data_IF_851501152289
#
_entry.id   IF_851501152289
#
_cell.length_a   1.000
_cell.length_b   1.000
_cell.length_c   1.000
_cell.angle_alpha   90.00
_cell.angle_beta   90.00
_cell.angle_gamma   90.00
#
_symmetry.space_group_name_H-M   'P 1'
#
loop_
_entity.id
_entity.type
_entity.pdbx_description
1 polymer ?
#
# COMPACT_ATOMS: atom_id res chain seq x y z
N UNK A 1 10.83 -22.46 14.87
CA UNK A 1 9.41 -23.24 14.19
C UNK A 1 8.69 -21.66 13.24
N UNK A 2 7.90 -21.45 12.20
CA UNK A 2 7.54 -20.50 12.01
C UNK A 2 6.42 -19.62 12.67
N UNK A 3 6.08 -19.04 13.63
CA UNK A 3 5.58 -18.34 14.57
C UNK A 3 4.36 -18.35 13.81
N UNK A 4 3.08 -19.34 14.16
CA UNK A 4 1.69 -18.69 13.67
C UNK A 4 1.30 -17.18 13.84
N UNK A 5 0.78 -17.12 12.49
CA UNK A 5 0.62 -15.60 12.20
C UNK A 5 -0.38 -15.01 13.16
N UNK A 6 -0.18 -13.92 14.18
CA UNK A 6 -1.58 -13.17 15.01
C UNK A 6 -2.88 -12.94 14.26
N UNK A 7 -3.48 -13.37 14.42
CA UNK A 7 -4.60 -13.25 13.61
C UNK A 7 -5.10 -11.40 13.41
N UNK A 8 -5.50 -10.63 12.09
CA UNK A 8 -5.75 -9.92 11.63
C UNK A 8 -6.33 -9.21 13.21
N UNK A 9 -6.32 -7.85 13.19
CA UNK A 9 -7.36 -7.20 14.27
C UNK A 9 -8.28 -6.44 13.12
N UNK A 10 -9.31 -7.13 13.74
CA UNK A 10 -10.37 -6.65 12.11
C UNK A 10 -11.96 -6.37 13.17
N UNK A 11 -12.73 -5.39 12.59
CA UNK A 11 -13.76 -5.56 12.73
C UNK A 11 -14.97 -5.27 11.16
N UNK A 12 -16.52 -6.30 11.47
CA UNK A 12 -17.15 -6.52 10.69
C UNK A 12 -18.45 -5.95 11.03
N UNK A 13 -19.14 -5.23 10.33
CA UNK A 13 -20.09 -4.99 10.61
C UNK A 13 -21.23 -6.09 10.31
N UNK A 14 -22.45 -5.56 11.06
CA UNK A 14 -23.78 -6.81 10.77
C UNK A 14 -24.50 -6.93 9.00
N UNK A 15 -24.81 -8.21 8.90
CA UNK A 15 -24.87 -7.36 7.22
C UNK A 15 -26.34 -6.57 7.12
N UNK A 16 -25.95 -5.65 5.95
CA UNK A 16 -26.87 -4.67 5.45
C UNK A 16 -26.60 -3.21 6.20
N UNK A 17 -25.48 -3.24 7.32
CA UNK A 17 -24.96 -1.72 7.93
C UNK A 17 -23.55 -1.75 7.42
N UNK A 18 -23.04 -0.47 7.49
CA UNK A 18 -21.58 -0.36 7.36
C UNK A 18 -21.36 -0.07 8.93
N UNK A 19 -19.91 0.14 8.82
CA UNK A 19 -19.22 0.75 10.18
C UNK A 19 -18.86 2.17 10.02
N UNK A 20 -19.67 2.44 11.44
CA UNK A 20 -19.11 3.88 12.14
C UNK A 20 -17.87 4.34 12.15
N UNK A 21 -18.10 5.98 12.09
CA UNK A 21 -16.48 6.80 11.92
C UNK A 21 -15.84 6.39 13.40
N UNK A 22 -16.82 5.96 14.05
CA UNK A 22 -16.80 5.42 15.87
C UNK A 22 -15.99 4.21 16.09
N UNK A 23 -16.52 3.45 15.12
CA UNK A 23 -15.93 1.55 14.76
C UNK A 23 -14.50 1.74 14.07
N UNK A 24 -14.41 2.87 13.45
CA UNK A 24 -12.62 2.68 12.90
C UNK A 24 -11.87 3.37 13.64
N UNK A 25 -12.21 4.49 14.48
CA UNK A 25 -11.15 4.98 15.77
C UNK A 25 -10.78 4.14 16.72
N UNK A 26 -12.52 3.46 16.68
CA UNK A 26 -11.95 2.44 17.70
C UNK A 26 -10.78 1.08 17.22
N UNK A 27 -11.22 0.35 16.43
CA UNK A 27 -10.28 -0.33 15.10
C UNK A 27 -8.70 -0.03 15.30
N UNK A 28 -8.72 1.70 14.65
CA UNK A 28 -7.61 2.05 14.80
C UNK A 28 -6.55 2.43 16.01
N UNK A 29 -7.07 2.96 17.26
CA UNK A 29 -6.59 2.87 18.62
C UNK A 29 -6.37 1.45 19.25
N UNK A 30 -6.91 0.72 18.38
CA UNK A 30 -6.05 -1.09 19.31
C UNK A 30 -5.11 -1.56 18.53
N UNK A 31 -5.36 -1.42 17.39
CA UNK A 31 -4.51 -1.64 16.16
C UNK A 31 -2.64 -0.40 16.25
N UNK A 32 -3.08 0.35 16.47
CA UNK A 32 -2.23 1.06 16.33
C UNK A 32 -2.01 1.86 17.93
N UNK A 33 -1.39 1.36 18.65
CA UNK A 33 -1.27 1.77 20.08
C UNK A 33 0.18 2.87 20.13
N UNK A 34 -0.42 4.30 20.61
CA UNK A 34 0.54 5.52 20.45
C UNK A 34 2.28 5.11 21.03
N UNK A 35 2.08 4.59 21.96
CA UNK A 35 3.08 4.04 22.07
C UNK A 35 4.37 3.38 20.90
N UNK A 36 4.01 2.66 20.16
CA UNK A 36 4.64 2.13 19.60
C UNK A 36 5.40 3.11 18.11
N UNK A 37 4.72 4.04 17.76
CA UNK A 37 4.73 5.30 17.08
C UNK A 37 5.91 6.53 17.81
N UNK A 38 5.87 6.57 18.77
CA UNK A 38 6.48 7.68 19.47
C UNK A 38 7.93 7.60 18.93
N UNK A 39 8.49 8.28 18.03
CA UNK A 39 9.64 9.19 17.78
C UNK A 39 9.99 7.93 16.60
N UNK A 40 8.92 7.26 15.94
CA UNK A 40 9.22 6.68 14.47
C UNK A 40 8.84 7.62 13.28
N UNK A 41 9.73 7.62 12.38
CA UNK A 41 9.63 7.47 10.90
C UNK A 41 7.97 7.00 10.56
N UNK A 42 7.24 7.54 9.94
CA UNK A 42 6.01 6.34 9.53
C UNK A 42 5.85 6.93 8.30
N UNK A 43 5.49 6.12 7.15
CA UNK A 43 5.31 6.59 5.82
C UNK A 43 3.98 5.67 5.76
N UNK A 44 2.76 6.65 5.46
CA UNK A 44 1.43 6.37 5.12
C UNK A 44 1.29 6.04 3.78
N UNK A 45 1.04 4.71 3.09
CA UNK A 45 0.84 4.81 1.52
C UNK A 45 -0.52 4.39 1.48
N UNK A 46 -0.99 5.67 0.40
CA UNK A 46 -2.23 5.99 0.06
C UNK A 46 -2.91 5.46 -1.09
N UNK A 47 -3.91 5.33 -1.85
CA UNK A 47 -3.88 5.01 -3.52
C UNK A 47 -4.86 6.56 -3.69
N UNK A 48 -4.63 7.00 -5.19
CA UNK A 48 -4.74 7.82 -5.66
C UNK A 48 -6.62 8.01 -5.79
N UNK A 49 -7.20 8.80 -6.39
CA UNK A 49 -8.51 8.84 -6.66
C UNK A 49 -9.67 8.26 -7.37
N UNK A 50 -8.74 6.80 -7.76
CA UNK A 50 -8.82 5.84 -8.56
C UNK A 50 -9.77 4.53 -7.76
N UNK A 51 -9.91 4.69 -6.40
CA UNK A 51 -10.17 3.72 -6.04
C UNK A 51 -11.08 4.33 -4.23
N UNK A 52 -12.15 4.11 -4.38
CA UNK A 52 -13.08 4.12 -3.34
C UNK A 52 -12.82 3.69 -2.01
N UNK A 53 -12.61 4.86 -1.42
CA UNK A 53 -12.29 4.06 0.27
C UNK A 53 -12.37 5.53 1.09
N UNK A 54 -12.43 5.04 2.54
CA UNK A 54 -12.63 6.10 3.67
C UNK A 54 -11.31 6.82 3.81
N UNK A 55 -10.48 6.82 2.97
CA UNK A 55 -8.94 7.64 2.94
C UNK A 55 -8.39 8.71 4.10
N UNK A 56 -9.50 9.85 3.72
CA UNK A 56 -9.79 11.31 4.24
C UNK A 56 -10.00 10.51 5.87
N UNK A 57 -10.99 9.84 6.41
CA UNK A 57 -11.15 9.19 7.62
C UNK A 57 -10.15 8.86 8.54
N UNK A 58 -9.34 7.68 7.57
CA UNK A 58 -8.22 6.97 7.92
C UNK A 58 -6.79 7.63 8.05
N UNK A 59 -6.84 8.50 7.24
CA UNK A 59 -5.69 9.27 7.82
C UNK A 59 -6.00 10.53 8.62
N UNK A 60 -6.90 11.09 9.12
CA UNK A 60 -7.87 11.80 10.35
C UNK A 60 -6.95 11.06 11.47
N UNK A 61 -7.33 9.69 11.12
CA UNK A 61 -7.78 9.31 12.99
C UNK A 61 -6.31 8.79 12.71
N UNK A 62 -5.38 8.23 12.03
CA UNK A 62 -4.40 7.63 12.22
C UNK A 62 -3.12 8.85 12.59
N UNK A 63 -3.11 10.07 11.97
CA UNK A 63 -2.47 11.46 12.71
C UNK A 63 -2.98 11.77 13.89
N UNK A 64 -4.33 11.82 14.33
CA UNK A 64 -5.12 12.26 15.33
C UNK A 64 -4.44 10.93 16.03
N UNK A 65 -4.18 9.55 16.33
CA UNK A 65 -3.56 8.53 16.84
C UNK A 65 -2.83 9.01 17.41
N UNK A 66 -1.63 9.34 16.76
CA UNK A 66 0.13 9.10 17.06
C UNK A 66 1.05 9.93 15.74
N UNK A 67 0.00 10.60 15.01
CA UNK A 67 0.57 11.40 13.68
C UNK A 67 1.70 12.92 14.49
N UNK A 68 1.59 13.40 16.09
CA UNK A 68 1.89 14.45 16.54
C UNK A 68 3.38 13.85 16.99
N UNK A 69 3.32 12.51 17.46
CA UNK A 69 4.37 12.05 18.36
C UNK A 69 5.38 11.23 17.64
N UNK A 70 4.89 10.88 16.21
CA UNK A 70 6.18 10.45 15.63
C UNK A 70 6.84 11.45 14.87
N UNK A 71 8.15 10.81 14.58
CA UNK A 71 9.45 11.64 13.94
C UNK A 71 8.94 12.19 12.91
N UNK A 72 8.33 11.69 12.54
CA UNK A 72 7.80 11.86 10.63
C UNK A 72 6.66 11.16 10.37
N UNK A 73 5.65 11.83 10.13
CA UNK A 73 4.34 11.41 9.44
C UNK A 73 3.92 11.61 7.65
N UNK A 74 4.48 11.31 6.80
CA UNK A 74 4.51 11.56 5.62
C UNK A 74 3.90 10.63 4.57
N UNK A 75 3.02 11.06 3.33
CA UNK A 75 2.60 10.31 2.50
C UNK A 75 2.93 10.05 1.42
N UNK A 76 2.98 8.78 0.65
CA UNK A 76 3.41 8.35 -0.36
C UNK A 76 2.13 7.83 -1.11
N UNK A 77 1.91 8.45 -2.33
CA UNK A 77 0.48 8.65 -3.34
C UNK A 77 1.06 6.91 -4.04
N UNK A 78 0.13 5.98 -3.79
CA UNK A 78 0.54 4.60 -4.46
C UNK A 78 -0.32 4.10 -6.23
N UNK A 79 0.42 5.81 -6.65
CA UNK A 79 -0.33 5.81 -8.44
C UNK A 79 -0.22 4.41 -9.23
N UNK A 80 0.66 3.83 -9.57
CA UNK A 80 1.59 2.70 -10.12
C UNK A 80 1.79 3.40 -11.45
N UNK A 81 1.13 3.40 -12.57
CA UNK A 81 1.61 4.16 -13.94
C UNK A 81 0.76 5.55 -13.71
N UNK A 82 -0.15 6.00 -12.83
CA UNK A 82 -0.67 7.31 -13.09
C UNK A 82 0.20 8.36 -13.14
N UNK A 83 -0.66 9.34 -13.67
CA UNK A 83 -0.42 10.79 -13.72
C UNK A 83 -0.19 11.30 -12.15
N UNK A 84 1.03 11.94 -11.38
CA UNK A 84 0.99 12.39 -10.49
C UNK A 84 0.21 13.45 -9.99
N UNK A 85 -0.49 13.55 -8.33
CA UNK A 85 -1.60 14.41 -8.36
C UNK A 85 -0.70 15.75 -7.88
N UNK A 86 -1.85 16.91 -7.75
CA UNK A 86 -1.23 18.21 -7.18
C UNK A 86 -1.83 18.19 -5.63
N UNK A 87 -1.18 18.96 -4.90
CA UNK A 87 -1.19 19.13 -4.13
C UNK A 87 -2.84 19.06 -3.47
N UNK A 88 -3.69 20.28 -4.09
CA UNK A 88 -5.06 20.52 -4.53
C UNK A 88 -5.75 19.07 -4.66
N UNK A 89 -5.19 18.31 -5.67
CA UNK A 89 -6.32 16.61 -5.61
C UNK A 89 -5.59 16.02 -4.56
N UNK A 90 -4.65 15.79 -3.85
CA UNK A 90 -4.08 14.84 -2.12
C UNK A 90 -4.88 15.19 -1.74
N UNK A 91 -4.93 17.17 -0.88
CA UNK A 91 -5.86 17.12 0.06
C UNK A 91 -7.25 17.18 -0.07
N UNK A 92 -7.82 16.98 -1.50
CA UNK A 92 -9.00 16.78 -1.20
C UNK A 92 -9.40 14.87 -1.43
N UNK A 93 -8.29 14.72 -1.79
CA UNK A 93 -8.24 12.87 -1.24
C UNK A 93 -8.15 12.39 0.03
N UNK A 94 -7.44 13.55 0.89
CA UNK A 94 -7.65 13.18 2.30
C UNK A 94 -8.32 14.11 3.48
N UNK A 95 -9.33 14.70 2.45
CA UNK A 95 -10.92 15.44 3.09
C UNK A 95 -10.30 16.45 3.97
N UNK A 96 -9.17 17.25 3.65
CA UNK A 96 -8.87 18.39 4.22
C UNK A 96 -8.52 19.66 3.47
N UNK A 97 -9.01 20.68 4.32
CA UNK A 97 -9.22 21.80 3.69
C UNK A 97 -7.61 22.83 3.74
N UNK A 98 -7.91 24.07 3.17
CA UNK A 98 -6.36 24.77 2.82
C UNK A 98 -6.25 25.04 4.16
N UNK A 99 -6.86 25.32 5.22
CA UNK A 99 -6.12 25.66 6.16
C UNK A 99 -5.60 24.52 7.34
N UNK A 100 -6.28 23.49 7.25
CA UNK A 100 -5.75 22.43 7.87
C UNK A 100 -4.40 22.45 7.29
N UNK A 101 -4.39 21.81 6.04
CA UNK A 101 -2.85 21.68 5.27
C UNK A 101 -1.98 22.55 5.62
N UNK A 102 -1.98 24.03 5.78
CA UNK A 102 -1.07 25.08 6.48
C UNK A 102 -0.79 25.22 7.70
N UNK A 103 -2.61 24.60 8.83
CA UNK A 103 -1.89 24.52 9.87
C UNK A 103 -1.53 23.12 10.95
N UNK A 104 -2.51 22.26 11.04
CA UNK A 104 -2.32 20.91 12.18
C UNK A 104 -1.55 19.55 10.48
N UNK A 105 -1.74 19.76 9.54
CA UNK A 105 -0.83 18.45 8.71
C UNK A 105 0.04 19.63 7.95
N UNK A 106 0.81 20.97 8.39
CA UNK A 106 2.20 21.35 7.81
C UNK A 106 3.12 20.95 7.81
N UNK A 107 3.13 20.23 8.48
CA UNK A 107 4.28 18.97 8.74
C UNK A 107 4.40 18.08 7.96
N UNK A 108 3.05 17.24 7.42
CA UNK A 108 3.25 15.94 6.61
C UNK A 108 3.36 16.56 5.09
N UNK A 109 4.68 15.34 4.80
CA UNK A 109 5.00 16.22 3.35
C UNK A 109 4.20 15.00 2.25
N UNK A 110 3.89 15.88 1.06
CA UNK A 110 3.10 14.78 0.21
C UNK A 110 3.60 14.32 -0.96
N UNK A 111 4.17 12.80 -0.82
CA UNK A 111 4.90 12.25 -1.94
C UNK A 111 3.98 11.81 -3.12
N UNK A 112 4.16 11.76 -4.42
CA UNK A 112 3.63 11.18 -5.69
C UNK A 112 4.67 10.04 -5.69
N UNK A 113 4.56 9.13 -6.45
CA UNK A 113 5.82 8.15 -6.94
C UNK A 113 5.90 8.00 -8.14
N UNK A 114 7.03 7.91 -8.48
CA UNK A 114 7.93 8.20 -9.72
C UNK A 114 8.50 6.52 -10.43
N UNK A 115 7.35 6.22 -11.10
CA UNK A 115 7.98 4.82 -11.14
C UNK A 115 7.81 4.94 -12.93
N UNK A 116 8.69 5.83 -13.53
CA UNK A 116 9.23 5.72 -14.26
C UNK A 116 10.70 7.07 -14.81
N UNK A 117 10.98 6.96 -12.66
CA UNK A 117 12.34 7.71 -12.49
C UNK A 117 12.76 6.87 -11.66
N UNK A 118 14.01 6.23 -12.33
CA UNK A 118 15.20 5.25 -12.16
C UNK A 118 15.90 5.78 -10.60
N UNK A 119 16.11 7.06 -10.79
CA UNK A 119 16.41 7.91 -9.88
C UNK A 119 15.17 8.16 -8.75
N UNK A 120 14.35 7.81 -8.87
CA UNK A 120 13.39 7.73 -7.40
C UNK A 120 13.15 6.13 -6.94
N UNK A 121 13.64 4.84 -7.31
CA UNK A 121 13.60 3.54 -7.37
C UNK A 121 14.88 3.02 -6.73
N UNK A 122 14.77 2.26 -6.19
CA UNK A 122 15.64 0.67 -5.64
C UNK A 122 15.66 -0.45 -6.04
N UNK A 123 16.63 -1.34 -6.09
CA UNK A 123 16.36 -2.72 -6.70
C UNK A 123 16.24 -3.60 -5.04
N UNK A 124 15.66 -4.21 -5.11
CA UNK A 124 15.40 -5.24 -3.91
C UNK A 124 16.06 -6.64 -3.97
N UNK A 125 16.02 -7.00 -5.84
CA UNK A 125 16.34 -8.15 -5.76
C UNK A 125 15.77 -8.70 -7.28
N UNK A 126 15.91 -10.04 -7.70
CA UNK A 126 15.08 -10.27 -8.64
C UNK A 126 14.43 -11.54 -8.42
N UNK A 127 13.42 -12.02 -8.36
CA UNK A 127 12.47 -13.27 -8.27
C UNK A 127 13.24 -13.60 -9.91
N UNK A 128 13.10 -15.66 -9.61
CA UNK A 128 14.04 -15.82 -10.42
C UNK A 128 13.06 -16.93 -11.59
N UNK A 129 13.31 -16.77 -12.90
CA UNK A 129 12.72 -17.53 -13.72
C UNK A 129 12.33 -18.68 -13.32
N UNK A 130 12.35 -19.83 -12.85
CA UNK A 130 12.11 -21.10 -12.77
C UNK A 130 11.22 -20.82 -11.17
N UNK A 131 11.06 -19.72 -10.33
CA UNK A 131 10.02 -19.19 -9.57
C UNK A 131 8.81 -18.59 -10.35
N UNK A 132 8.93 -17.88 -11.89
CA UNK A 132 7.96 -17.91 -12.46
C UNK A 132 7.25 -19.05 -13.20
N UNK A 133 8.05 -19.52 -13.76
CA UNK A 133 7.67 -20.62 -14.45
C UNK A 133 6.74 -21.61 -13.33
N UNK A 134 7.04 -21.60 -11.67
CA UNK A 134 6.29 -22.60 -11.24
C UNK A 134 4.94 -21.78 -11.12
N UNK A 135 4.95 -20.53 -10.47
CA UNK A 135 3.76 -19.41 -10.16
C UNK A 135 3.04 -19.69 -11.50
N UNK A 136 3.58 -19.56 -12.91
CA UNK A 136 2.74 -19.80 -13.95
C UNK A 136 1.89 -20.96 -14.49
N UNK A 137 2.34 -22.16 -13.83
CA UNK A 137 2.30 -23.32 -14.32
C UNK A 137 2.89 -23.55 -15.89
N UNK A 138 3.76 -23.46 -15.88
CA UNK A 138 4.30 -23.16 -17.09
C UNK A 138 4.44 -22.25 -18.49
N UNK A 139 3.47 -21.37 -18.27
CA UNK A 139 3.20 -20.76 -18.94
C UNK A 139 4.04 -19.36 -19.59
N UNK A 140 5.31 -19.03 -18.25
CA UNK A 140 6.08 -18.11 -18.49
C UNK A 140 7.18 -18.10 -17.44
N UNK A 141 8.11 -17.84 -18.22
CA UNK A 141 9.69 -18.14 -17.50
C UNK A 141 10.73 -17.07 -18.11
N UNK A 142 10.49 -16.43 -16.97
CA UNK A 142 11.65 -14.90 -17.01
C UNK A 142 12.26 -14.34 -15.97
N UNK A 143 13.49 -13.66 -15.37
CA UNK A 143 14.19 -13.04 -14.36
C UNK A 143 13.23 -12.11 -14.41
N UNK A 144 12.45 -11.97 -13.09
CA UNK A 144 11.74 -10.73 -12.91
C UNK A 144 12.92 -10.02 -11.72
N UNK A 145 13.41 -8.51 -12.34
CA UNK A 145 14.14 -7.63 -11.09
C UNK A 145 13.07 -6.78 -10.71
N UNK A 146 13.20 -6.90 -9.26
CA UNK A 146 11.87 -6.26 -8.20
C UNK A 146 12.71 -4.70 -7.93
N UNK A 147 11.96 -4.09 -8.53
CA UNK A 147 12.08 -2.57 -7.66
C UNK A 147 11.03 -2.21 -7.18
N UNK A 148 11.47 -0.89 -6.43
CA UNK A 148 10.39 0.00 -5.29
C UNK A 148 10.88 1.36 -5.25
N UNK A 149 9.67 2.59 -4.60
CA UNK A 149 10.35 3.61 -4.13
C UNK A 149 11.16 3.58 -2.97
N UNK A 150 12.59 4.31 -3.45
CA UNK A 150 13.20 3.74 -2.09
C UNK A 150 12.82 4.95 -1.00
N UNK A 151 11.54 5.78 -0.93
CA UNK A 151 11.48 6.33 -0.29
C UNK A 151 11.36 5.22 0.95
N UNK A 152 10.85 3.73 0.96
CA UNK A 152 10.34 2.78 1.75
C UNK A 152 11.24 2.63 2.89
N UNK A 153 12.67 2.57 2.94
CA UNK A 153 13.59 2.70 3.61
C UNK A 153 14.13 3.75 4.60
N UNK A 154 13.21 4.81 4.22
CA UNK A 154 13.74 6.32 4.69
C UNK A 154 13.11 6.29 5.80
N UNK A 155 11.97 5.31 6.36
CA UNK A 155 11.41 5.18 7.40
C UNK A 155 11.16 3.91 8.42
N UNK A 156 10.57 3.86 9.18
CA UNK A 156 10.78 2.76 10.10
C UNK A 156 9.57 2.27 10.17
N UNK A 157 8.68 2.50 9.92
CA UNK A 157 7.19 1.77 9.56
C UNK A 157 6.17 2.26 8.46
N UNK A 158 5.60 1.19 7.55
CA UNK A 158 4.75 1.66 6.68
C UNK A 158 3.32 1.04 7.33
N UNK A 159 2.81 2.14 6.60
CA UNK A 159 0.82 1.93 7.23
C UNK A 159 0.44 1.91 5.99
N UNK A 160 -0.17 1.04 5.29
CA UNK A 160 -0.57 1.02 3.54
C UNK A 160 -2.49 1.57 4.33
N UNK A 161 -3.01 2.22 3.77
CA UNK A 161 -4.02 2.70 3.64
C UNK A 161 -5.12 2.02 2.29
N UNK A 162 -5.75 0.87 1.88
CA UNK A 162 -6.43 0.78 0.63
C UNK A 162 -7.76 0.04 1.01
N UNK A 163 -8.41 -0.11 -0.36
CA UNK A 163 -9.61 -0.92 0.05
C UNK A 163 -9.59 -2.23 -0.53
N UNK A 164 -10.03 -3.46 -0.08
CA UNK A 164 -9.92 -4.94 -0.45
C UNK A 164 -10.98 -5.23 -1.38
N UNK A 165 -10.70 -5.79 -2.93
CA UNK A 165 -11.51 -5.71 -3.90
C UNK A 165 -11.15 -6.88 -5.07
N UNK A 166 -11.87 -7.77 -5.10
CA UNK A 166 -11.84 -8.97 -6.18
C UNK A 166 -10.55 -7.88 -7.27
N UNK A 167 -9.47 -8.75 -7.85
CA UNK A 167 -8.64 -7.45 -8.69
C UNK A 167 -8.13 -8.72 -9.74
N UNK A 168 -8.48 -8.21 -11.25
CA UNK A 168 -7.85 -9.21 -12.18
C UNK A 168 -6.53 -9.29 -12.69
N UNK A 169 -5.35 -8.54 -12.18
CA UNK A 169 -4.45 -9.23 -12.29
C UNK A 169 -3.64 -9.39 -11.04
N UNK A 170 -4.36 -9.30 -9.62
CA UNK A 170 -3.63 -9.76 -8.19
C UNK A 170 -4.43 -10.80 -7.80
N UNK A 171 -5.74 -10.70 -8.00
CA UNK A 171 -6.73 -11.75 -7.10
C UNK A 171 -6.83 -10.58 -6.20
N UNK A 172 -6.88 -10.27 -5.33
CA UNK A 172 -7.26 -9.19 -4.24
C UNK A 172 -6.55 -7.81 -4.41
N UNK A 173 -7.04 -7.02 -4.09
CA UNK A 173 -6.37 -5.32 -3.61
C UNK A 173 -6.11 -5.33 -2.67
N UNK A 174 -5.54 -4.01 -1.71
CA UNK A 174 -5.11 -4.27 -0.49
C UNK A 174 -3.78 -4.55 -0.46
N UNK A 175 -3.09 -4.28 0.91
CA UNK A 175 -2.12 -4.78 1.44
C UNK A 175 -0.75 -4.65 0.19
N UNK A 176 0.08 -5.77 -0.09
CA UNK A 176 1.47 -5.50 -0.64
C UNK A 176 0.91 -5.28 -2.22
N UNK A 177 -0.19 -5.00 -2.94
CA UNK A 177 -0.79 -4.42 -4.42
C UNK A 177 -0.38 -3.23 -3.69
N UNK A 178 -0.33 -2.30 -2.76
CA UNK A 178 -0.24 -1.06 -3.08
C UNK A 178 1.55 -0.55 -2.84
N UNK A 179 2.28 -1.60 -2.54
CA UNK A 179 4.01 -1.67 -2.62
C UNK A 179 4.13 -1.60 -3.99
N UNK A 180 3.53 -3.10 -4.81
CA UNK A 180 3.45 -3.78 -5.81
C UNK A 180 1.97 -4.00 -6.78
N UNK A 181 1.89 -3.31 -8.01
CA UNK A 181 2.67 -2.12 -8.38
C UNK A 181 2.73 -0.78 -8.13
N UNK A 182 1.34 -0.79 -6.80
CA UNK A 182 1.40 0.70 -6.09
C UNK A 182 2.48 1.54 -5.74
N UNK A 183 3.91 1.20 -5.71
CA UNK A 183 5.02 2.11 -6.04
C UNK A 183 6.29 1.60 -6.05
N UNK A 184 5.92 0.20 -7.46
CA UNK A 184 7.07 -0.27 -7.98
C UNK A 184 7.61 0.43 -9.17
N UNK A 185 8.80 0.36 -9.57
CA UNK A 185 9.01 0.18 -10.68
C UNK A 185 8.39 -0.79 -11.90
N UNK A 186 8.65 -0.07 -13.48
CA UNK A 186 8.03 -0.63 -14.32
C UNK A 186 8.30 -2.17 -14.21
N UNK A 187 9.34 -3.07 -13.98
CA UNK A 187 9.76 -4.28 -14.60
C UNK A 187 8.54 -5.19 -13.65
N UNK A 188 8.53 -5.11 -12.49
CA UNK A 188 7.31 -5.99 -11.71
C UNK A 188 5.99 -5.65 -11.94
N UNK A 189 5.66 -4.13 -12.41
CA UNK A 189 4.55 -3.74 -13.13
C UNK A 189 4.14 -4.39 -14.44
N UNK A 190 5.01 -4.25 -15.49
CA UNK A 190 4.78 -4.78 -16.63
C UNK A 190 4.55 -6.27 -16.48
N UNK A 191 5.28 -6.88 -16.04
CA UNK A 191 5.61 -8.94 -15.79
C UNK A 191 4.09 -8.77 -15.11
N UNK A 192 3.32 -8.45 -14.28
CA UNK A 192 2.11 -8.77 -13.53
C UNK A 192 1.17 -8.46 -14.27
N UNK A 193 1.27 -7.74 -15.22
CA UNK A 193 -0.25 -7.28 -16.27
C UNK A 193 0.40 -8.96 -17.82
N UNK A 194 1.38 -8.92 -17.79
CA UNK A 194 1.80 -9.85 -18.43
C UNK A 194 1.03 -11.40 -18.21
N UNK A 195 1.76 -11.62 -16.61
CA UNK A 195 1.16 -13.08 -16.37
C UNK A 195 -0.17 -13.06 -15.81
N UNK A 196 -1.05 -11.89 -16.00
CA UNK A 196 -2.45 -12.03 -15.74
C UNK A 196 -2.47 -12.24 -16.76
N UNK A 197 -2.33 -11.53 -17.89
CA UNK A 197 -3.35 -11.63 -19.34
C UNK A 197 -3.05 -13.25 -19.43
N UNK A 198 -1.54 -13.84 -19.13
CA UNK A 198 -1.21 -15.97 -19.47
C UNK A 198 -2.20 -16.24 -18.95
N UNK A 199 -2.18 -15.56 -17.87
CA UNK A 199 -3.34 -17.08 -17.06
C UNK A 199 -4.96 -16.83 -16.57
N UNK A 200 -4.92 -15.96 -17.40
CA UNK A 200 -6.57 -15.02 -18.14
C UNK A 200 -6.78 -14.44 -16.36
N UNK A 201 -7.80 -13.47 -16.26
CA UNK A 201 -8.87 -13.26 -15.49
C UNK A 201 -9.20 -14.17 -14.84
N UNK A 202 -9.91 -15.34 -15.25
CA UNK A 202 -10.84 -15.76 -14.87
C UNK A 202 -10.09 -17.14 -13.37
N UNK A 203 -8.60 -17.34 -14.30
CA UNK A 203 -7.96 -18.27 -13.27
C UNK A 203 -7.50 -17.06 -12.22
N UNK A 204 -7.47 -15.53 -11.97
CA UNK A 204 -6.23 -14.94 -10.88
C UNK A 204 -7.75 -14.01 -10.19
N UNK A 205 -8.90 -13.78 -10.89
CA UNK A 205 -10.09 -12.86 -10.01
C UNK A 205 -10.16 -13.49 -8.52
N UNK A 206 -10.31 -12.89 -7.58
CA UNK A 206 -10.60 -13.22 -6.30
C UNK A 206 -9.73 -14.64 -5.47
N UNK A 207 -8.44 -15.30 -6.67
CA UNK A 207 -7.82 -16.10 -6.06
C UNK A 207 -6.96 -15.14 -4.73
N UNK A 208 -6.72 -15.67 -3.40
CA UNK A 208 -5.78 -14.99 -2.03
C UNK A 208 -4.48 -15.07 -2.80
N UNK A 209 -4.47 -16.33 -3.53
CA UNK A 209 -2.66 -16.59 -3.67
C UNK A 209 -2.31 -16.40 -5.28
N UNK A 210 -1.53 -15.18 -5.61
CA UNK A 210 -0.77 -14.74 -6.57
C UNK A 210 0.63 -14.68 -6.21
N UNK A 211 1.41 -14.56 -7.85
CA UNK A 211 2.56 -14.05 -7.67
C UNK A 211 3.60 -12.72 -7.23
N UNK A 212 2.25 -11.95 -6.99
CA UNK A 212 1.94 -10.74 -6.43
C UNK A 212 2.55 -10.29 -5.33
N UNK A 213 2.08 -11.49 -4.28
CA UNK A 213 2.64 -11.74 -2.76
C UNK A 213 3.94 -12.64 -2.42
N UNK A 214 4.81 -12.71 -3.35
CA UNK A 214 6.11 -12.80 -3.20
C UNK A 214 7.21 -11.95 -3.05
N UNK A 215 6.46 -10.76 -3.79
CA UNK A 215 7.28 -9.27 -4.41
C UNK A 215 7.13 -8.36 -2.88
N UNK A 216 5.96 -8.41 -2.28
CA UNK A 216 5.59 -7.91 -0.77
C UNK A 216 6.91 -8.09 0.44
N UNK A 217 7.49 -9.64 0.58
CA UNK A 217 8.46 -9.73 1.40
C UNK A 217 9.45 -9.67 1.57
N UNK A 218 9.71 -8.62 0.04
CA UNK A 218 11.31 -8.49 -0.60
C UNK A 218 11.27 -7.19 0.37
N UNK A 219 10.02 -6.17 0.65
CA UNK A 219 10.52 -4.71 1.20
C UNK A 219 10.65 -5.51 3.09
N UNK A 220 11.90 -5.00 3.37
CA UNK A 220 12.00 -5.10 4.87
C UNK A 220 11.40 -4.59 5.92
N UNK A 221 11.05 -3.06 5.43
CA UNK A 221 10.55 -2.39 6.38
C UNK A 221 9.18 -3.19 6.92
N UNK A 222 9.14 -2.67 8.46
CA UNK A 222 7.97 -3.09 8.74
C UNK A 222 6.19 -3.12 8.18
N UNK A 223 5.65 -3.57 7.88
CA UNK A 223 4.39 -3.25 7.21
C UNK A 223 3.31 -3.20 8.16
N UNK A 224 2.39 -1.96 8.37
CA UNK A 224 1.11 -2.45 8.65
C UNK A 224 -0.25 -2.19 7.62
N UNK A 225 -1.07 -2.91 7.18
CA UNK A 225 -2.09 -3.28 5.84
C UNK A 225 -3.61 -3.35 6.54
#
# INVERSE_FOLDING_TARGET
>A
MPQNPVPPIARVAAPGKLLSDADVVALVAEACPEADYRGRRVLLIIPDHTRTAPVGLLFKTLFARFGEVAAAFDILTALGTHAPMSEEAIRARLEITAEERCGRYGRVRFFNHEWDNPAALRHLGTIPAEEIRTLSDGLFSMDVPVTVNRRVDDYDQIVIVGPVFPHEVVGFSGGNKYLFPGVSGPEVLNFFHWLGAVITTVGVIGHKWTPVHHAGAMVRTPKLC
#
